data_IF_835327718530
#
_entry.id   IF_835327718530
#
_cell.length_a   1.000
_cell.length_b   1.000
_cell.length_c   1.000
_cell.angle_alpha   90.00
_cell.angle_beta   90.00
_cell.angle_gamma   90.00
#
_symmetry.space_group_name_H-M   'P 1'
#
loop_
_entity.id
_entity.type
_entity.pdbx_description
1 polymer ?
#
# COMPACT_ATOMS: atom_id res chain seq x y z
N UNK A 1 12.44 0.79 20.29
CA UNK A 1 13.69 0.24 18.87
C UNK A 1 12.99 -0.27 17.50
N UNK A 2 12.46 0.58 16.99
CA UNK A 2 11.52 -0.09 15.74
C UNK A 2 12.35 0.75 14.51
N UNK A 3 13.03 1.74 14.45
CA UNK A 3 12.95 2.45 13.30
C UNK A 3 14.85 2.18 12.52
N UNK A 4 15.25 1.33 13.80
CA UNK A 4 16.94 1.06 13.35
C UNK A 4 16.54 -0.01 12.22
N UNK A 5 16.12 -1.02 12.14
CA UNK A 5 16.02 -2.19 11.19
C UNK A 5 15.64 -1.73 10.06
N UNK A 6 15.07 -0.70 9.57
CA UNK A 6 14.62 -0.21 8.48
C UNK A 6 15.82 0.78 7.40
N UNK A 7 17.13 1.15 8.58
CA UNK A 7 17.79 2.09 8.10
C UNK A 7 19.06 0.93 7.48
N UNK A 8 18.89 -0.09 7.86
CA UNK A 8 20.35 -1.05 7.18
C UNK A 8 20.01 -1.18 5.75
N UNK A 9 21.47 -0.64 5.16
CA UNK A 9 21.82 -0.31 4.35
C UNK A 9 20.83 -1.62 2.95
N UNK A 10 20.67 -3.00 3.38
CA UNK A 10 19.90 -4.25 2.93
C UNK A 10 18.62 -4.13 2.89
N UNK A 11 17.86 -3.00 3.79
CA UNK A 11 16.23 -2.98 3.65
C UNK A 11 16.34 -1.69 3.07
N UNK A 12 16.92 -0.75 2.86
CA UNK A 12 17.01 0.66 2.04
C UNK A 12 15.52 0.48 1.06
N UNK A 13 15.98 -0.33 0.25
CA UNK A 13 14.52 -0.86 -1.21
C UNK A 13 13.19 -1.13 -0.45
N UNK A 14 13.37 -2.16 0.55
CA UNK A 14 11.89 -1.78 1.17
C UNK A 14 11.54 -1.00 1.96
N UNK A 15 12.33 -0.11 2.48
CA UNK A 15 11.66 1.23 3.27
C UNK A 15 11.15 2.06 2.31
N UNK A 16 11.90 2.19 0.76
CA UNK A 16 11.71 3.02 0.13
C UNK A 16 10.08 2.17 -0.95
N UNK A 17 9.90 1.22 -0.71
CA UNK A 17 8.87 0.47 -1.48
C UNK A 17 7.66 0.85 -0.72
N UNK A 18 7.83 0.54 0.17
CA UNK A 18 6.81 0.97 1.71
C UNK A 18 6.69 2.36 1.96
N UNK A 19 7.42 3.06 1.49
CA UNK A 19 7.29 4.86 2.11
C UNK A 19 6.49 5.46 0.66
N UNK A 20 6.72 4.64 -0.77
CA UNK A 20 6.27 4.82 -1.86
C UNK A 20 4.75 4.72 -2.07
N UNK A 21 4.34 3.38 -1.19
CA UNK A 21 3.35 2.80 -1.37
C UNK A 21 2.23 3.41 -0.50
N UNK A 22 2.73 3.92 0.99
CA UNK A 22 2.06 4.73 1.96
C UNK A 22 1.98 6.01 1.38
N UNK A 23 3.19 6.59 0.69
CA UNK A 23 2.47 7.95 -0.08
C UNK A 23 0.94 7.57 -1.18
N UNK A 24 1.41 6.99 -1.98
CA UNK A 24 0.33 6.40 -3.25
C UNK A 24 -0.90 6.10 -2.63
N UNK A 25 -0.70 5.50 -0.82
CA UNK A 25 -2.70 5.42 -0.25
C UNK A 25 -2.67 6.60 0.21
N UNK A 26 -2.28 7.54 0.81
CA UNK A 26 -2.98 8.86 0.78
C UNK A 26 -3.08 10.02 -0.13
N UNK A 27 -2.31 9.84 -1.21
CA UNK A 27 -2.42 11.15 -2.60
C UNK A 27 -3.36 10.36 -3.52
N UNK A 28 -3.73 9.21 -3.31
CA UNK A 28 -4.70 8.75 -4.44
C UNK A 28 -6.09 9.05 -4.28
N UNK A 29 -6.22 8.75 -2.94
CA UNK A 29 -7.85 9.23 -2.24
C UNK A 29 -7.85 10.91 -2.43
N UNK A 30 -7.17 11.39 -1.72
CA UNK A 30 -7.02 13.34 -2.26
C UNK A 30 -7.76 13.55 -3.23
N UNK A 31 -6.36 12.88 -4.46
CA UNK A 31 -6.53 13.25 -5.57
C UNK A 31 -7.81 12.67 -6.26
N UNK A 32 -8.54 11.94 -6.04
CA UNK A 32 -9.86 11.54 -6.45
C UNK A 32 -11.00 11.87 -6.07
N UNK A 33 -10.78 12.37 -4.42
CA UNK A 33 -11.84 13.78 -4.05
C UNK A 33 -11.80 15.02 -4.95
N UNK A 34 -10.96 15.82 -5.60
CA UNK A 34 -10.13 16.95 -5.65
C UNK A 34 -11.07 16.61 -7.26
N UNK A 35 -10.36 15.74 -8.29
CA UNK A 35 -11.34 15.23 -9.34
C UNK A 35 -12.92 14.72 -8.99
N UNK A 36 -13.27 14.46 -8.26
CA UNK A 36 -14.71 14.06 -7.90
C UNK A 36 -15.66 15.22 -7.64
N UNK A 37 -15.09 16.24 -6.97
CA UNK A 37 -15.18 17.59 -6.79
C UNK A 37 -15.90 18.78 -8.29
N UNK A 38 -14.91 18.64 -9.11
CA UNK A 38 -15.17 18.72 -10.13
C UNK A 38 -16.26 18.24 -11.20
N UNK A 39 -16.34 16.66 -11.01
CA UNK A 39 -17.18 15.94 -11.50
C UNK A 39 -18.70 16.09 -11.35
N UNK A 40 -18.95 16.21 -9.97
CA UNK A 40 -19.76 16.32 -9.12
C UNK A 40 -20.83 17.62 -8.93
N UNK A 41 -19.70 19.23 -9.42
CA UNK A 41 -20.05 20.53 -9.65
C UNK A 41 -21.57 20.81 -9.15
N UNK A 42 -22.20 19.79 -10.52
CA UNK A 42 -23.81 19.99 -10.73
C UNK A 42 -24.84 19.25 -9.42
N UNK A 43 -24.05 18.90 -8.75
CA UNK A 43 -24.89 18.08 -7.65
C UNK A 43 -25.34 18.80 -6.76
N UNK A 44 -26.59 18.87 -5.66
CA UNK A 44 -26.06 19.47 -4.42
C UNK A 44 -25.53 18.77 -3.68
N UNK A 45 -24.87 19.63 -2.68
CA UNK A 45 -23.58 18.67 -2.04
C UNK A 45 -22.06 18.75 -2.31
N UNK A 46 -22.05 18.83 -3.05
CA UNK A 46 -20.67 18.28 -3.99
C UNK A 46 -19.68 17.76 -3.61
N UNK A 47 -19.38 17.90 -2.17
CA UNK A 47 -18.19 17.76 -0.82
C UNK A 47 -19.14 16.07 -0.62
N UNK A 48 -19.91 15.61 -0.60
CA UNK A 48 -20.32 14.90 0.37
C UNK A 48 -20.72 13.02 -0.78
N UNK A 49 -20.60 13.86 -2.12
CA UNK A 49 -20.48 12.82 -3.66
C UNK A 49 -18.60 12.60 -3.53
N UNK A 50 -18.18 13.69 -3.30
CA UNK A 50 -16.67 13.68 -3.77
C UNK A 50 -16.25 13.11 -2.50
N UNK A 51 -16.51 13.00 -1.14
CA UNK A 51 -15.99 12.11 0.03
C UNK A 51 -16.90 10.65 -0.53
N UNK A 52 -17.74 10.23 -0.26
CA UNK A 52 -18.35 8.80 -1.04
C UNK A 52 -17.35 8.22 -2.02
N UNK A 53 -17.03 9.56 -2.89
CA UNK A 53 -15.79 8.40 -4.07
C UNK A 53 -14.69 8.36 -3.48
N UNK A 54 -14.01 9.09 -2.56
CA UNK A 54 -13.04 8.55 -2.43
C UNK A 54 -13.03 7.73 -0.84
N UNK A 55 -13.82 7.30 -0.40
CA UNK A 55 -14.16 6.57 0.62
C UNK A 55 -13.91 5.05 -0.02
N UNK A 56 -14.60 4.84 -1.60
CA UNK A 56 -14.68 3.73 -2.38
C UNK A 56 -13.74 3.67 -2.70
N UNK A 57 -12.77 4.66 -3.58
CA UNK A 57 -11.81 4.80 -3.67
C UNK A 57 -10.52 4.20 -3.10
N UNK A 58 -10.68 4.52 -1.80
CA UNK A 58 -9.75 3.85 -0.53
C UNK A 58 -9.98 2.25 -0.08
N UNK A 59 -11.39 1.93 -0.45
CA UNK A 59 -11.38 0.31 -0.29
C UNK A 59 -10.85 -0.27 -1.44
N UNK A 60 -10.69 0.23 -2.59
CA UNK A 60 -10.18 -0.23 -3.61
C UNK A 60 -8.75 -0.30 -3.52
N UNK A 61 -8.07 0.42 -3.47
CA UNK A 61 -6.66 1.12 -3.07
C UNK A 61 -6.48 -0.80 -2.06
N UNK A 62 -6.92 -0.69 -0.86
CA UNK A 62 -6.40 -1.21 0.63
C UNK A 62 -7.15 -2.79 -0.26
N UNK A 63 -8.17 -3.06 -0.79
CA UNK A 63 -8.51 -4.14 -1.54
C UNK A 63 -7.19 -4.77 -2.19
N UNK A 64 -6.90 -3.99 -3.18
CA UNK A 64 -5.89 -4.28 -4.20
C UNK A 64 -4.84 -4.24 -3.76
N UNK A 65 -3.97 -3.76 -2.92
CA UNK A 65 -3.03 -4.23 -2.16
C UNK A 65 -2.68 -5.68 -1.20
N UNK A 66 -4.01 -5.69 -0.54
CA UNK A 66 -4.21 -7.11 0.15
C UNK A 66 -4.21 -7.98 -1.43
N UNK A 67 -4.84 -7.89 -2.13
CA UNK A 67 -4.73 -8.72 -3.36
C UNK A 67 -3.57 -9.36 -3.58
N UNK A 68 -2.98 -8.01 -4.53
CA UNK A 68 -1.64 -8.07 -4.41
C UNK A 68 -0.61 -8.97 -3.98
N UNK A 69 -0.59 -8.23 -2.57
CA UNK A 69 0.48 -9.28 -1.80
C UNK A 69 -0.12 -10.57 -1.29
N UNK A 70 -1.01 -11.06 -1.46
CA UNK A 70 -1.49 -12.37 -1.45
C UNK A 70 -1.06 -13.10 -2.82
N UNK A 71 -1.32 -12.47 -3.63
CA UNK A 71 -1.00 -13.39 -5.32
C UNK A 71 0.89 -13.61 -5.24
N UNK A 72 1.29 -12.35 -4.64
CA UNK A 72 2.58 -12.61 -4.50
C UNK A 72 3.41 -13.46 -4.06
N UNK A 73 2.40 -13.92 -2.77
CA UNK A 73 2.82 -14.83 -1.33
C UNK A 73 2.62 -16.44 -2.47
N UNK A 74 1.49 -16.26 -3.42
CA UNK A 74 1.15 -17.55 -4.04
C UNK A 74 2.40 -17.88 -5.14
N UNK A 75 2.47 -16.30 -5.61
CA UNK A 75 3.53 -16.64 -7.01
C UNK A 75 5.08 -16.86 -6.77
N UNK A 76 5.41 -17.01 -5.54
CA UNK A 76 6.93 -16.89 -5.12
C UNK A 76 6.66 -18.46 -4.50
N UNK A 77 5.60 -19.36 -4.50
CA UNK A 77 5.68 -20.96 -4.24
C UNK A 77 5.55 -21.66 -5.45
N UNK A 78 5.50 -21.09 -7.17
CA UNK A 78 6.14 -21.66 -7.76
C UNK A 78 6.99 -21.69 -8.30
N UNK A 79 8.11 -19.63 -8.05
CA UNK A 79 9.10 -20.46 -8.76
C UNK A 79 9.97 -20.78 -8.01
N UNK A 80 10.62 -22.10 -7.95
CA UNK A 80 11.85 -22.72 -8.09
C UNK A 80 13.44 -21.67 -7.82
N UNK A 81 13.40 -20.73 -7.02
CA UNK A 81 14.60 -20.46 -6.31
C UNK A 81 14.26 -19.57 -5.08
N UNK A 82 14.06 -20.47 -4.10
CA UNK A 82 14.94 -20.23 -2.87
C UNK A 82 13.78 -18.90 -1.75
N UNK A 83 13.49 -19.74 -0.84
CA UNK A 83 13.18 -19.19 0.01
C UNK A 83 13.89 -17.93 0.57
N UNK A 84 13.38 -16.40 0.74
CA UNK A 84 13.96 -15.79 0.84
C UNK A 84 12.84 -14.89 2.54
N UNK A 85 13.70 -16.14 3.23
CA UNK A 85 13.48 -15.80 4.83
C UNK A 85 13.85 -15.10 5.54
N UNK A 86 12.31 -13.72 6.09
CA UNK A 86 12.59 -13.43 7.11
C UNK A 86 12.60 -14.53 8.38
N UNK A 87 13.70 -14.17 9.05
CA UNK A 87 13.71 -15.12 10.70
C UNK A 87 13.90 -16.48 10.10
N UNK A 88 15.17 -17.20 10.92
CA UNK A 88 15.48 -17.13 12.41
C UNK A 88 17.20 -16.89 12.35
N UNK A 89 17.89 -15.82 13.85
CA UNK A 89 18.67 -16.31 13.99
C UNK A 89 18.85 -17.31 15.35
N UNK A 90 19.71 -18.16 14.27
CA UNK A 90 20.35 -19.36 15.16
C UNK A 90 21.17 -19.22 16.73
N UNK A 91 20.53 -19.69 18.06
CA UNK A 91 20.53 -19.31 18.95
C UNK A 91 21.83 -20.46 19.21
N UNK A 92 22.87 -20.02 19.41
CA UNK A 92 24.48 -20.90 19.93
C UNK A 92 24.34 -21.12 21.88
N UNK A 93 24.00 -22.10 21.60
CA UNK A 93 24.26 -22.57 23.02
C UNK A 93 26.12 -22.28 23.38
#
# INVERSE_FOLDING_TARGET
MGFSALLHPQNKETGQKLGIATALMFTLPLVAFYISMKVFEHKPSPENWAGAVAIVVTNIIVGGYCYIAYIEDRDDLNDEDGPRKGASKQRVD
#
